data_IF_192667549988
#
_entry.id   IF_192667549988
#
_cell.length_a   1.000
_cell.length_b   1.000
_cell.length_c   1.000
_cell.angle_alpha   90.00
_cell.angle_beta   90.00
_cell.angle_gamma   90.00
#
_symmetry.space_group_name_H-M   'P 1'
#
loop_
_entity.id
_entity.type
_entity.pdbx_description
1 polymer ?
#
# COMPACT_ATOMS: atom_id res chain seq x y z
N UNK A 1 -4.26 -35.14 -15.03
CA UNK A 1 -4.14 -34.58 -13.72
C UNK A 1 -4.16 -33.09 -13.72
N UNK A 2 -5.68 -32.82 -12.90
CA UNK A 2 -6.53 -31.22 -13.22
C UNK A 2 -5.11 -31.05 -12.06
N UNK A 3 -4.10 -30.16 -12.32
CA UNK A 3 -3.87 -29.46 -11.17
C UNK A 3 -4.44 -27.98 -10.34
N UNK A 4 -5.19 -27.86 -9.64
CA UNK A 4 -6.62 -26.80 -9.06
C UNK A 4 -5.48 -25.66 -9.37
N UNK A 5 -5.63 -24.81 -9.95
CA UNK A 5 -5.20 -23.58 -9.75
C UNK A 5 -5.76 -22.47 -8.88
N UNK A 6 -4.94 -22.38 -8.03
CA UNK A 6 -5.42 -21.36 -6.92
C UNK A 6 -5.59 -20.11 -7.19
N UNK A 7 -6.76 -19.72 -7.85
CA UNK A 7 -7.46 -18.23 -8.08
C UNK A 7 -7.39 -17.87 -6.88
N UNK A 8 -5.91 -17.01 -7.15
CA UNK A 8 -5.38 -15.57 -5.81
C UNK A 8 -6.88 -15.07 -6.13
N UNK A 9 -7.96 -14.84 -4.92
CA UNK A 9 -8.54 -13.55 -5.32
C UNK A 9 -8.01 -12.41 -5.78
N UNK A 10 -8.93 -11.16 -5.96
CA UNK A 10 -8.12 -9.84 -5.89
C UNK A 10 -8.31 -9.40 -4.54
N UNK A 11 -7.32 -8.71 -3.81
CA UNK A 11 -7.51 -8.19 -2.74
C UNK A 11 -7.65 -6.40 -2.33
N UNK A 12 -8.02 -6.32 -3.92
CA UNK A 12 -8.26 -4.71 -3.84
C UNK A 12 -8.40 -4.21 -4.96
N UNK A 13 -8.76 -2.59 -5.23
CA UNK A 13 -9.09 -2.28 -6.62
C UNK A 13 -8.48 -0.74 -6.82
N UNK A 14 -8.23 -0.56 -7.95
CA UNK A 14 -7.51 0.99 -7.76
C UNK A 14 -8.56 1.74 -8.12
N UNK A 15 -8.40 2.59 -7.76
CA UNK A 15 -9.54 3.47 -6.58
C UNK A 15 -9.60 4.68 -7.44
N UNK A 16 -8.25 5.24 -7.76
CA UNK A 16 -7.90 6.21 -8.55
C UNK A 16 -6.82 6.41 -9.63
N UNK A 17 -6.61 6.55 -10.61
CA UNK A 17 -5.59 7.15 -11.48
C UNK A 17 -5.87 8.30 -12.62
N UNK A 18 -4.39 8.63 -12.59
CA UNK A 18 -4.26 10.74 -13.76
C UNK A 18 -3.57 10.12 -13.86
N UNK A 19 -3.51 10.68 -15.41
CA UNK A 19 -2.93 10.51 -16.24
C UNK A 19 -2.39 9.40 -17.21
N UNK A 20 -1.08 8.61 -17.27
CA UNK A 20 -0.90 7.51 -18.33
C UNK A 20 -1.54 6.13 -17.04
N UNK A 21 -1.78 5.51 -17.78
CA UNK A 21 -1.98 3.88 -16.73
C UNK A 21 -0.91 3.40 -16.13
N UNK A 22 -1.16 2.88 -14.95
CA UNK A 22 0.20 1.92 -14.41
C UNK A 22 0.03 0.81 -14.76
N UNK A 23 1.42 0.14 -15.40
CA UNK A 23 1.68 -1.09 -15.68
C UNK A 23 1.24 -2.26 -14.59
N UNK A 24 0.41 -2.98 -14.43
CA UNK A 24 0.59 -4.28 -13.69
C UNK A 24 1.20 -5.52 -14.14
N UNK A 25 1.92 -6.04 -13.41
CA UNK A 25 2.57 -7.65 -14.21
C UNK A 25 2.08 -8.80 -13.16
N UNK A 26 1.64 -9.28 -13.76
CA UNK A 26 0.31 -10.35 -13.09
C UNK A 26 1.46 -11.62 -13.57
N UNK A 27 1.95 -12.72 -13.02
CA UNK A 27 2.85 -13.62 -13.31
C UNK A 27 3.61 -13.30 -14.73
N UNK A 28 2.85 -13.23 -15.52
CA UNK A 28 4.08 -13.36 -16.86
C UNK A 28 3.29 -12.41 -17.43
N UNK A 29 2.20 -11.98 -17.35
CA UNK A 29 0.88 -10.87 -18.41
C UNK A 29 1.32 -9.19 -17.79
N UNK A 30 0.93 -8.59 -18.73
CA UNK A 30 1.01 -7.07 -18.47
C UNK A 30 -0.04 -6.95 -18.94
N UNK A 31 -0.99 -6.20 -17.79
CA UNK A 31 -2.25 -5.58 -17.79
C UNK A 31 -1.88 -3.96 -17.57
N UNK A 32 -2.87 -3.42 -17.85
CA UNK A 32 -2.98 -1.87 -17.92
C UNK A 32 -3.92 -1.54 -16.41
N UNK A 33 -3.27 -0.75 -15.70
CA UNK A 33 -4.09 -0.30 -14.30
C UNK A 33 -4.49 0.84 -14.71
N UNK A 34 -5.99 0.67 -14.89
CA UNK A 34 -6.34 2.01 -14.51
C UNK A 34 -7.50 2.41 -13.10
N UNK A 35 -8.57 2.91 -13.05
CA UNK A 35 -9.36 2.88 -12.41
C UNK A 35 -10.47 1.63 -12.56
N UNK A 36 -11.05 1.00 -11.56
CA UNK A 36 -11.48 0.32 -11.28
C UNK A 36 -10.96 -1.80 -11.63
N UNK A 37 -9.89 -1.21 -12.18
CA UNK A 37 -9.08 -3.12 -12.17
C UNK A 37 -8.87 -3.49 -10.63
N UNK A 38 -9.37 -5.04 -10.68
CA UNK A 38 -8.51 -5.49 -9.70
C UNK A 38 -7.12 -5.85 -8.97
N UNK A 39 -6.95 -5.54 -8.12
CA UNK A 39 -5.55 -6.18 -7.64
C UNK A 39 -5.44 -7.27 -7.25
N UNK A 40 -4.16 -8.00 -7.13
CA UNK A 40 -4.07 -9.54 -6.69
C UNK A 40 -2.61 -9.43 -5.78
N UNK A 41 -2.63 -10.29 -4.99
CA UNK A 41 -1.40 -10.90 -4.73
C UNK A 41 -0.44 -11.02 -5.44
N UNK A 42 0.90 -10.64 -5.04
CA UNK A 42 2.21 -10.41 -6.10
C UNK A 42 2.03 -9.96 -7.57
N UNK A 43 0.99 -9.23 -7.42
CA UNK A 43 0.95 -8.23 -8.50
C UNK A 43 2.42 -7.22 -8.38
N UNK A 44 2.74 -6.90 -9.22
CA UNK A 44 3.91 -5.77 -9.48
C UNK A 44 3.54 -4.48 -10.32
N UNK A 45 3.31 -3.69 -9.65
CA UNK A 45 2.43 -2.19 -10.36
C UNK A 45 3.95 -1.32 -10.38
N UNK A 46 3.70 -0.78 -11.66
CA UNK A 46 4.58 0.37 -11.97
C UNK A 46 3.68 1.83 -12.65
N UNK A 47 4.51 2.59 -11.92
CA UNK A 47 3.62 4.02 -12.56
C UNK A 47 4.58 4.64 -13.72
N UNK A 48 4.28 4.98 -15.04
CA UNK A 48 5.29 6.21 -15.29
C UNK A 48 5.09 7.73 -15.26
N UNK A 49 4.68 8.44 -16.42
CA UNK A 49 4.53 9.88 -15.66
C UNK A 49 3.20 10.09 -14.95
N UNK A 50 2.31 9.07 -15.01
CA UNK A 50 0.81 9.35 -13.75
C UNK A 50 1.41 8.77 -12.04
N UNK A 51 -0.02 8.75 -11.50
CA UNK A 51 -0.26 8.46 -10.57
C UNK A 51 -1.56 7.46 -10.25
N UNK A 52 -1.16 6.43 -9.26
CA UNK A 52 -2.38 5.55 -9.02
C UNK A 52 -2.51 5.36 -7.52
N UNK A 53 -3.61 4.95 -7.10
CA UNK A 53 -3.93 5.14 -5.42
C UNK A 53 -4.95 3.19 -5.96
N UNK A 54 -4.20 2.44 -5.09
CA UNK A 54 -5.49 1.37 -4.41
C UNK A 54 -6.23 1.55 -3.12
N UNK A 55 -7.23 0.72 -3.39
CA UNK A 55 -7.81 0.85 -2.18
C UNK A 55 -7.93 -1.10 -2.02
N UNK A 56 -7.47 -1.34 -0.82
CA UNK A 56 -8.02 -2.70 -0.17
C UNK A 56 -8.64 -3.01 0.28
N UNK A 57 -9.11 -4.38 0.30
CA UNK A 57 -10.14 -5.03 0.82
C UNK A 57 -10.35 -4.30 2.58
N UNK A 58 -9.83 -4.09 3.01
CA UNK A 58 -9.67 -3.95 4.56
C UNK A 58 -9.54 -2.15 4.29
N UNK A 59 -10.06 -1.83 3.58
CA UNK A 59 -9.85 -0.10 3.64
C UNK A 59 -8.45 0.95 3.52
N UNK A 60 -7.08 0.07 3.82
CA UNK A 60 -5.85 0.70 3.07
C UNK A 60 -5.96 0.89 2.37
N UNK A 61 -5.26 2.60 2.20
CA UNK A 61 -4.80 3.48 0.67
C UNK A 61 -3.63 3.12 0.79
N UNK A 62 -3.41 3.17 -0.73
CA UNK A 62 -1.64 3.09 -0.91
C UNK A 62 -1.81 4.37 -2.25
N UNK A 63 -1.44 5.56 -2.49
CA UNK A 63 -1.34 5.81 -3.15
C UNK A 63 0.32 5.89 -3.82
N UNK A 64 0.31 5.73 -4.95
CA UNK A 64 1.65 5.76 -5.73
C UNK A 64 1.90 6.98 -6.61
N UNK A 65 3.16 8.03 -6.83
CA UNK A 65 3.31 8.80 -7.37
C UNK A 65 4.19 8.24 -8.84
N UNK A 66 4.44 9.95 -9.43
CA UNK A 66 4.79 9.26 -10.50
C UNK A 66 6.38 8.27 -10.76
N UNK A 67 7.12 6.86 -11.33
CA UNK A 67 7.69 6.65 -11.73
C UNK A 67 8.18 5.73 -10.04
N UNK A 68 7.00 5.79 -9.60
CA UNK A 68 7.04 4.66 -8.75
C UNK A 68 6.69 3.39 -8.72
N UNK A 69 7.55 2.42 -8.07
CA UNK A 69 7.29 0.53 -8.30
C UNK A 69 7.21 0.07 -7.13
N UNK A 70 5.73 -0.91 -6.83
CA UNK A 70 5.14 -1.49 -6.30
C UNK A 70 4.98 -3.22 -6.41
N UNK A 71 5.38 -3.76 -5.04
CA UNK A 71 4.72 -5.17 -5.21
C UNK A 71 4.08 -5.11 -4.40
N UNK A 72 2.52 -5.77 -4.28
CA UNK A 72 1.79 -6.52 -2.97
C UNK A 72 2.18 -8.08 -2.80
N UNK A 73 2.90 -8.05 -1.43
CA UNK A 73 3.84 -9.36 -1.20
C UNK A 73 3.19 -10.41 -0.47
N UNK A 74 2.08 -9.71 0.63
CA UNK A 74 1.36 -10.31 1.19
C UNK A 74 -0.15 -9.82 1.69
N UNK A 75 -1.06 -10.39 1.63
CA UNK A 75 -2.48 -9.58 2.42
C UNK A 75 -3.39 -10.80 2.46
N UNK A 76 -4.41 -10.97 3.39
CA UNK A 76 -5.31 -11.90 4.24
C UNK A 76 -5.89 -10.49 4.97
N UNK A 77 -6.89 -10.85 4.88
CA UNK A 77 -8.42 -9.99 5.36
C UNK A 77 -9.31 -10.62 5.40
N UNK A 78 -10.18 -10.97 6.84
CA UNK A 78 -10.92 -11.50 7.06
C UNK A 78 -12.19 -10.64 8.02
N UNK A 79 -13.48 -10.32 7.57
CA UNK A 79 -13.66 -8.74 8.25
C UNK A 79 -13.96 -9.90 9.68
N UNK A 80 -14.23 -10.98 9.68
CA UNK A 80 -15.02 -12.24 11.00
C UNK A 80 -13.80 -12.33 12.31
N UNK A 81 -12.71 -12.40 11.71
CA UNK A 81 -11.97 -12.68 12.50
C UNK A 81 -10.11 -11.46 12.39
N UNK A 82 -10.89 -10.27 13.42
CA UNK A 82 -9.33 -9.77 13.42
C UNK A 82 -8.24 -10.33 13.73
N UNK A 83 -7.65 -11.56 13.71
CA UNK A 83 -6.32 -11.62 14.52
C UNK A 83 -6.10 -12.16 13.09
N UNK A 84 -6.45 -12.75 11.99
CA UNK A 84 -5.92 -13.13 10.98
C UNK A 84 -5.31 -12.12 10.25
N UNK A 85 -5.77 -11.11 10.23
CA UNK A 85 -5.08 -9.92 9.27
C UNK A 85 -3.78 -9.74 9.28
N UNK A 86 -3.09 -9.88 7.64
CA UNK A 86 -1.82 -9.13 7.29
C UNK A 86 -1.69 -8.58 6.00
N UNK A 87 -0.79 -7.59 5.96
CA UNK A 87 -0.38 -6.82 5.11
C UNK A 87 0.97 -6.63 4.70
N UNK A 88 1.54 -6.66 3.55
CA UNK A 88 3.07 -6.75 3.56
C UNK A 88 3.20 -6.47 1.94
N UNK A 89 3.67 -4.69 2.04
CA UNK A 89 3.71 -4.49 0.61
C UNK A 89 5.43 -4.04 0.03
N UNK A 90 6.03 -4.36 -1.06
CA UNK A 90 7.44 -3.84 -1.01
C UNK A 90 7.52 -2.86 -2.12
N UNK A 91 7.74 -1.61 -1.72
CA UNK A 91 8.63 -0.55 -2.56
C UNK A 91 9.73 -0.66 -3.03
N UNK A 92 9.87 -0.99 -4.04
CA UNK A 92 11.29 -0.69 -4.86
C UNK A 92 11.82 0.61 -5.56
N UNK A 93 11.35 1.31 -5.86
CA UNK A 93 11.40 2.71 -6.10
C UNK A 93 10.44 3.32 -6.01
N UNK A 94 10.59 5.08 -5.55
CA UNK A 94 9.56 6.12 -6.09
C UNK A 94 8.39 5.85 -4.62
N UNK A 95 7.57 7.13 -4.41
CA UNK A 95 7.35 7.59 -3.81
C UNK A 95 5.79 6.80 -3.18
N UNK A 96 5.70 6.04 -2.42
CA UNK A 96 3.84 6.17 -1.50
C UNK A 96 3.51 6.38 -0.63
N UNK A 97 2.51 7.11 -0.52
CA UNK A 97 1.57 7.28 0.62
C UNK A 97 0.52 5.89 0.93
N UNK A 98 0.68 5.79 2.58
CA UNK A 98 0.08 4.68 3.45
C UNK A 98 -0.73 5.36 4.17
N UNK A 99 -2.13 4.92 3.47
CA UNK A 99 -3.25 5.36 4.76
C UNK A 99 -3.69 4.12 5.40
N UNK A 100 -3.48 4.40 6.88
CA UNK A 100 -4.18 2.59 7.53
C UNK A 100 -5.53 2.51 7.23
N UNK A 101 -5.84 0.98 7.15
CA UNK A 101 -7.20 0.32 7.43
C UNK A 101 -7.76 -0.26 8.14
N UNK A 102 -8.36 -1.53 8.09
CA UNK A 102 -9.09 -2.22 9.00
C UNK A 102 -7.81 -2.81 10.01
N UNK A 103 -6.62 -3.76 9.02
CA UNK A 103 -5.92 -4.32 9.65
C UNK A 103 -4.95 -3.86 10.50
N UNK A 104 -4.44 -2.74 10.19
CA UNK A 104 -3.59 -1.63 10.83
C UNK A 104 -4.10 -1.60 12.48
N UNK A 105 -5.48 -1.05 12.28
CA UNK A 105 -6.67 -1.02 13.82
C UNK A 105 -6.68 -2.02 14.25
N UNK A 106 -6.45 -2.90 13.88
CA UNK A 106 -7.01 -4.21 14.56
C UNK A 106 -5.45 -5.23 15.39
N UNK A 107 -4.30 -5.00 14.24
CA UNK A 107 -3.89 -5.65 14.44
C UNK A 107 -2.42 -4.98 13.72
N UNK A 108 -1.74 -4.05 14.75
CA UNK A 108 -0.48 -2.94 14.05
C UNK A 108 0.33 -3.53 13.30
N UNK A 109 0.89 -4.34 13.78
CA UNK A 109 2.49 -5.28 14.00
C UNK A 109 1.91 -6.18 12.70
N UNK A 110 1.36 -6.54 12.16
CA UNK A 110 0.45 -7.31 10.73
C UNK A 110 0.83 -6.50 9.61
N UNK A 111 0.88 -5.46 9.82
CA UNK A 111 0.86 -4.43 8.73
C UNK A 111 2.81 -4.19 8.38
N UNK A 112 3.08 -4.90 7.42
CA UNK A 112 4.81 -4.01 6.82
C UNK A 112 4.90 -3.65 5.74
N UNK A 113 5.72 -2.58 6.01
CA UNK A 113 6.28 -1.72 3.93
C UNK A 113 7.72 -2.29 4.08
N UNK A 114 7.94 -3.26 3.09
CA UNK A 114 9.79 -3.49 2.61
C UNK A 114 9.99 -2.53 1.65
N UNK A 115 11.45 -2.04 1.96
CA UNK A 115 12.12 -1.23 0.95
C UNK A 115 13.39 -1.86 0.72
N UNK A 116 14.60 -2.08 -0.06
CA UNK A 116 15.05 -2.87 -0.84
C UNK A 116 16.61 -2.57 0.58
N UNK A 117 15.96 -1.30 1.67
CA UNK A 117 17.26 -1.04 2.88
C UNK A 117 16.56 -1.03 4.28
N UNK A 118 15.37 -1.19 4.48
CA UNK A 118 14.19 -0.72 5.54
C UNK A 118 13.42 -1.64 5.49
N UNK A 119 12.69 -2.18 6.51
CA UNK A 119 11.71 -2.57 7.08
C UNK A 119 10.39 -1.74 8.01
N UNK A 120 9.25 -1.18 7.46
CA UNK A 120 8.73 -0.20 8.45
C UNK A 120 7.40 -1.04 8.47
N UNK A 121 7.59 -1.46 10.15
CA UNK A 121 6.39 -2.03 10.70
C UNK A 121 5.22 -0.21 11.40
N UNK A 122 4.54 -0.77 10.43
CA UNK A 122 3.05 0.66 10.89
C UNK A 122 2.03 0.14 12.26
N UNK A 123 2.01 1.46 13.14
CA UNK A 123 1.60 1.07 14.18
C UNK A 123 0.08 1.96 14.25
N UNK A 124 -0.66 2.28 13.07
CA UNK A 124 -2.20 3.00 13.08
C UNK A 124 -1.58 4.09 12.84
N UNK A 125 -0.53 4.46 11.95
CA UNK A 125 -0.73 6.32 11.56
C UNK A 125 -0.67 6.28 9.85
N UNK A 126 -0.68 6.99 9.26
CA UNK A 126 -0.18 7.37 7.82
C UNK A 126 1.15 7.93 7.64
N UNK A 127 1.63 7.21 6.62
CA UNK A 127 2.99 7.68 6.15
C UNK A 127 2.81 7.88 4.91
N UNK A 128 4.40 8.86 4.46
CA UNK A 128 5.10 8.43 3.27
C UNK A 128 6.20 7.70 3.25
N UNK A 129 6.64 6.69 2.33
CA UNK A 129 7.54 6.32 1.94
C UNK A 129 8.38 6.24 0.61
N UNK A 130 9.56 7.06 0.80
CA UNK A 130 10.16 7.35 -0.42
C UNK A 130 11.60 6.59 -0.83
N UNK A 131 11.54 5.94 -1.70
CA UNK A 131 13.00 4.92 -1.91
C UNK A 131 13.49 5.43 -3.59
N UNK A 132 14.70 5.51 -3.28
CA UNK A 132 15.75 6.87 -4.26
C UNK A 132 16.27 5.53 -5.15
N UNK A 133 16.77 5.84 -6.40
CA UNK A 133 17.51 5.03 -7.05
C UNK A 133 18.54 4.36 -6.65
N UNK A 134 19.33 4.53 -5.66
CA UNK A 134 20.00 3.81 -5.12
C UNK A 134 19.84 3.11 -3.80
N UNK A 135 18.69 3.31 -3.56
CA UNK A 135 17.45 1.91 -2.95
C UNK A 135 17.30 2.80 -1.27
N UNK A 136 17.82 3.93 -1.33
CA UNK A 136 17.80 4.75 0.46
C UNK A 136 16.14 5.20 0.56
N UNK A 137 16.30 5.01 1.97
CA UNK A 137 14.84 4.70 2.26
C UNK A 137 14.86 6.21 3.25
N UNK A 138 13.68 7.15 3.04
CA UNK A 138 13.13 7.93 3.70
C UNK A 138 11.46 7.64 4.10
N UNK A 139 11.51 7.96 5.11
CA UNK A 139 9.58 7.49 5.97
C UNK A 139 9.49 8.91 6.86
N UNK A 140 8.28 9.59 6.21
CA UNK A 140 7.59 10.54 6.70
C UNK A 140 6.01 10.40 7.49
N UNK A 141 5.81 10.51 8.56
CA UNK A 141 5.02 10.44 8.95
C UNK A 141 4.23 11.90 8.70
N UNK A 142 2.71 11.00 8.93
CA UNK A 142 1.80 11.96 8.34
C UNK A 142 0.46 11.93 10.01
N UNK A 143 0.46 13.78 10.15
CA UNK A 143 -0.76 13.35 11.23
C UNK A 143 -2.13 13.25 10.69
N UNK A 144 -3.12 12.84 11.36
CA UNK A 144 -4.14 11.96 11.29
C UNK A 144 -5.05 13.32 12.04
N UNK A 145 -5.67 14.66 11.30
CA UNK A 145 -6.09 15.64 11.94
C UNK A 145 -7.60 15.39 11.85
N UNK A 146 -8.52 15.90 12.45
CA UNK A 146 -10.27 15.85 12.35
C UNK A 146 -10.30 16.42 11.31
N UNK A 147 -11.36 16.44 10.63
CA UNK A 147 -11.90 17.32 9.53
C UNK A 147 -12.83 18.31 10.16
N UNK A 148 -12.36 19.49 9.64
CA UNK A 148 -12.70 20.96 9.60
C UNK A 148 -12.00 21.48 10.98
N UNK A 149 -10.70 21.56 11.15
CA UNK A 149 -9.71 22.36 12.48
C UNK A 149 -9.14 23.29 11.21
N UNK A 150 -8.60 24.51 11.92
CA UNK A 150 -8.46 25.76 11.77
C UNK A 150 -7.26 25.73 12.42
N UNK A 151 -6.44 25.22 13.15
CA UNK A 151 -5.58 25.26 13.85
C UNK A 151 -4.30 24.32 14.12
N UNK A 152 -2.90 24.07 13.88
CA UNK A 152 -2.36 22.74 13.98
C UNK A 152 -2.08 22.05 15.03
N UNK A 153 -2.81 22.88 16.06
CA UNK A 153 -1.61 22.32 17.44
C UNK A 153 -2.32 21.63 18.40
N UNK A 154 -3.65 21.32 18.23
CA UNK A 154 -4.46 20.24 19.38
C UNK A 154 -5.32 19.13 19.06
N UNK A 155 -5.13 18.63 17.60
CA UNK A 155 -6.21 17.90 17.90
C UNK A 155 -5.71 16.67 17.22
N UNK A 156 -4.51 17.11 16.20
CA UNK A 156 -3.78 15.95 15.32
C UNK A 156 -2.69 14.77 15.90
N UNK A 157 -3.66 13.96 15.83
CA UNK A 157 -3.12 12.91 16.36
C UNK A 157 -1.54 12.08 15.48
N UNK A 158 -0.22 12.20 15.66
CA UNK A 158 0.24 11.02 15.10
C UNK A 158 0.66 10.08 16.04
N UNK A 159 0.66 8.71 14.78
CA UNK A 159 0.84 7.77 15.36
C UNK A 159 2.61 7.21 15.49
N UNK A 160 2.93 5.66 15.58
CA UNK A 160 4.42 5.51 15.62
C UNK A 160 4.48 4.36 14.10
N UNK A 161 6.22 4.54 14.02
CA UNK A 161 6.42 3.21 12.84
C UNK A 161 7.77 2.89 13.48
N UNK A 162 8.13 1.83 13.51
CA UNK A 162 9.23 1.05 13.99
C UNK A 162 10.08 0.80 12.64
N UNK A 163 11.03 1.35 12.27
CA UNK A 163 12.13 1.09 11.49
C UNK A 163 12.71 0.02 11.38
N UNK A 164 13.24 -1.47 11.08
CA UNK A 164 14.20 -2.37 11.30
C UNK A 164 14.99 -2.48 10.03
#
# INVERSE_FOLDING_TARGET
>A
MIIPQIVMGAVGTISQQEQDPARITRKQITLEGVKGVEVEMLDRLRTGAGSLEITFDDDTQVQMTPSAKLTIDDFVYDPNNADAGKLAIKIGRGTARYASGQIAKNRPQAVKIKTPTATVAVRGTDFTTTVDEIGATTVILLPSCPIGWQSIAQDCKTGAIEVI
#
